data_IF_653454452368
#
_entry.id   IF_653454452368
#
_cell.length_a   1.000
_cell.length_b   1.000
_cell.length_c   1.000
_cell.angle_alpha   90.00
_cell.angle_beta   90.00
_cell.angle_gamma   90.00
#
_symmetry.space_group_name_H-M   'P 1'
#
loop_
_entity.id
_entity.type
_entity.pdbx_description
1 polymer ?
#
# COMPACT_ATOMS: atom_id res chain seq x y z
N UNK A 1 -11.42 54.64 21.08
CA UNK A 1 -11.35 53.77 19.43
C UNK A 1 -10.41 52.53 20.39
N UNK A 2 -11.41 51.46 20.36
CA UNK A 2 -10.89 50.18 20.36
C UNK A 2 -10.02 49.94 19.31
N UNK A 3 -8.97 49.30 19.59
CA UNK A 3 -8.42 48.54 18.90
C UNK A 3 -8.12 46.70 19.06
N UNK A 4 -9.27 46.51 18.55
CA UNK A 4 -8.84 44.65 18.58
C UNK A 4 -9.57 44.38 17.04
N UNK A 5 -8.58 44.10 16.40
CA UNK A 5 -8.21 44.55 14.70
C UNK A 5 -7.46 42.55 14.91
N UNK A 6 -7.64 42.03 14.42
CA UNK A 6 -6.24 40.71 14.29
C UNK A 6 -6.27 39.55 15.11
N UNK A 7 -7.68 38.83 15.51
CA UNK A 7 -7.45 37.75 15.78
C UNK A 7 -8.36 36.64 15.05
N UNK A 8 -8.23 36.93 13.67
CA UNK A 8 -9.02 36.33 12.36
C UNK A 8 -7.63 35.96 11.69
N UNK A 9 -6.65 34.98 12.02
CA UNK A 9 -5.59 34.27 11.12
C UNK A 9 -5.35 33.16 12.15
N UNK A 10 -5.61 32.21 11.05
CA UNK A 10 -5.05 30.27 11.29
C UNK A 10 -6.15 29.42 11.65
N UNK A 11 -7.60 29.93 11.38
CA UNK A 11 -8.41 28.64 11.03
C UNK A 11 -7.43 27.82 9.74
N UNK A 12 -6.46 27.63 9.56
CA UNK A 12 -5.88 26.85 8.91
C UNK A 12 -6.83 25.28 9.03
N UNK A 13 -7.63 24.89 8.65
CA UNK A 13 -8.35 23.49 8.61
C UNK A 13 -6.99 22.49 7.52
N UNK A 14 -6.31 22.44 8.60
CA UNK A 14 -4.86 21.52 7.96
C UNK A 14 -5.45 20.02 7.84
N UNK A 15 -6.28 20.09 6.48
CA UNK A 15 -6.35 18.59 6.26
C UNK A 15 -5.39 17.23 7.35
N UNK A 16 -6.07 16.68 7.44
CA UNK A 16 -4.70 15.58 8.22
C UNK A 16 -4.38 14.86 7.10
N UNK A 17 -3.73 15.05 6.93
CA UNK A 17 -2.25 14.05 5.83
C UNK A 17 -2.53 12.33 5.93
N UNK A 18 -2.55 11.71 4.64
CA UNK A 18 -2.15 10.72 4.62
C UNK A 18 -1.25 10.19 3.97
N UNK A 19 -0.21 9.67 4.85
CA UNK A 19 1.21 8.93 4.28
C UNK A 19 1.09 7.79 3.91
N UNK A 20 1.97 7.44 3.04
CA UNK A 20 1.84 5.88 2.27
C UNK A 20 2.54 5.49 1.95
N UNK A 21 3.28 4.02 2.48
CA UNK A 21 4.64 3.45 2.17
C UNK A 21 4.40 2.71 0.95
N UNK A 22 4.93 2.64 -0.11
CA UNK A 22 4.18 2.38 -1.36
C UNK A 22 5.39 2.22 -2.44
N UNK A 23 5.67 1.03 -3.43
CA UNK A 23 6.76 1.15 -4.17
C UNK A 23 6.72 0.43 -5.52
N UNK A 24 6.98 0.90 -6.77
CA UNK A 24 6.88 -0.06 -8.29
C UNK A 24 7.10 -1.41 -7.58
N UNK A 25 6.29 -2.37 -8.38
CA UNK A 25 7.10 -4.05 -8.64
C UNK A 25 8.28 -3.82 -10.16
N UNK A 26 8.96 -4.25 -9.96
CA UNK A 26 9.61 -4.56 -11.30
C UNK A 26 9.00 -5.15 -12.19
N UNK A 27 9.60 -4.28 -13.80
CA UNK A 27 8.60 -4.32 -14.93
C UNK A 27 8.26 -6.03 -15.41
N UNK A 28 8.89 -7.05 -14.86
CA UNK A 28 9.09 -8.40 -14.85
C UNK A 28 7.59 -8.85 -14.31
N UNK A 29 8.17 -8.55 -13.10
CA UNK A 29 6.63 -8.96 -11.89
C UNK A 29 5.40 -8.25 -12.12
N UNK A 30 5.18 -7.23 -12.28
CA UNK A 30 4.04 -6.06 -12.97
C UNK A 30 3.38 -6.98 -13.96
N UNK A 31 4.25 -7.25 -15.34
CA UNK A 31 3.11 -7.93 -16.48
C UNK A 31 2.98 -9.25 -16.05
N UNK A 32 4.05 -10.25 -15.20
CA UNK A 32 3.31 -11.46 -15.49
C UNK A 32 2.08 -11.21 -14.35
N UNK A 33 1.99 -10.57 -13.31
CA UNK A 33 0.96 -10.51 -12.33
C UNK A 33 -0.37 -9.60 -13.14
N UNK A 34 0.10 -8.83 -14.31
CA UNK A 34 -1.15 -8.34 -14.79
C UNK A 34 -1.76 -9.20 -16.10
N UNK A 35 -0.90 -9.93 -16.43
CA UNK A 35 -1.09 -11.41 -17.84
C UNK A 35 -1.46 -12.27 -16.99
N UNK A 36 -1.47 -12.81 -16.08
CA UNK A 36 -1.76 -14.35 -15.81
C UNK A 36 -2.84 -14.38 -14.52
N UNK A 37 -2.77 -13.28 -13.33
CA UNK A 37 -3.92 -13.10 -12.87
C UNK A 37 -4.88 -12.48 -13.00
N UNK A 38 -4.77 -11.12 -13.73
CA UNK A 38 -5.71 -9.93 -13.97
C UNK A 38 -6.44 -9.80 -15.70
N UNK A 39 -5.78 -10.03 -16.49
CA UNK A 39 -5.98 -10.12 -18.03
C UNK A 39 -6.66 -11.49 -17.73
N UNK A 40 -5.68 -12.51 -17.84
CA UNK A 40 -5.95 -13.86 -18.29
C UNK A 40 -7.29 -14.40 -16.94
N UNK A 41 -7.63 -13.63 -15.92
CA UNK A 41 -8.89 -13.83 -15.63
C UNK A 41 -10.43 -13.62 -16.02
N UNK A 42 -10.51 -13.03 -17.15
CA UNK A 42 -11.55 -12.83 -17.51
C UNK A 42 -12.59 -11.46 -17.13
N UNK A 43 -12.07 -11.07 -16.12
CA UNK A 43 -12.58 -9.89 -15.15
C UNK A 43 -12.26 -8.45 -15.72
N UNK A 44 -13.66 -8.11 -15.65
CA UNK A 44 -13.44 -7.07 -16.57
C UNK A 44 -13.35 -5.47 -15.14
N UNK A 45 -12.27 -4.80 -15.94
CA UNK A 45 -11.67 -4.08 -14.63
C UNK A 45 -11.16 -2.36 -16.18
N UNK A 46 -11.56 -1.66 -15.05
CA UNK A 46 -11.32 -0.10 -15.76
C UNK A 46 -9.44 -0.53 -15.38
N UNK A 47 -8.85 -0.77 -15.51
CA UNK A 47 -7.34 -1.04 -15.10
C UNK A 47 -6.43 -0.28 -14.98
N UNK A 48 -5.20 0.26 -14.16
CA UNK A 48 -4.07 0.97 -14.13
C UNK A 48 -3.32 0.16 -14.58
N UNK A 49 -2.42 1.18 -15.95
CA UNK A 49 -1.43 -0.22 -16.49
C UNK A 49 -0.47 -0.63 -15.85
N UNK A 50 -0.42 -1.69 -16.11
CA UNK A 50 0.53 -2.53 -15.27
C UNK A 50 2.10 -1.94 -14.93
N UNK A 51 2.22 -1.11 -15.84
CA UNK A 51 3.16 -0.54 -15.36
C UNK A 51 3.27 0.86 -14.00
N UNK A 52 2.47 1.14 -13.55
CA UNK A 52 1.94 1.98 -12.29
C UNK A 52 1.47 1.29 -10.87
N UNK A 53 1.73 -0.33 -11.31
CA UNK A 53 1.47 -1.23 -10.22
C UNK A 53 2.65 -1.46 -9.32
N UNK A 54 1.94 -0.63 -7.63
CA UNK A 54 3.03 -0.72 -7.08
C UNK A 54 2.47 -1.59 -5.53
N UNK A 55 3.16 -2.25 -4.93
CA UNK A 55 3.08 -2.89 -3.63
C UNK A 55 2.60 -1.36 -2.87
N UNK A 56 1.96 -1.56 -1.63
CA UNK A 56 1.45 -0.71 -0.60
C UNK A 56 2.35 -1.22 0.51
N UNK A 57 2.83 -0.50 1.23
CA UNK A 57 3.17 -1.75 2.59
C UNK A 57 2.40 -0.85 3.91
N UNK A 58 1.85 -0.04 3.62
CA UNK A 58 1.33 0.47 5.12
C UNK A 58 0.70 2.30 4.94
N UNK A 59 0.11 2.67 5.31
CA UNK A 59 -0.19 3.62 5.72
C UNK A 59 -0.23 4.07 7.06
N UNK A 60 -0.26 5.76 7.38
CA UNK A 60 -0.31 6.23 8.56
C UNK A 60 -1.45 7.24 8.13
N UNK A 61 -2.61 7.20 8.83
CA UNK A 61 -3.86 8.76 8.41
C UNK A 61 -3.60 9.42 9.35
N UNK A 62 -4.21 10.56 9.47
CA UNK A 62 -4.79 11.50 10.56
C UNK A 62 -3.57 12.15 10.73
N UNK A 63 -2.30 12.37 9.88
CA UNK A 63 -0.97 13.00 10.42
C UNK A 63 -1.40 14.61 10.08
N UNK A 64 -1.36 15.26 11.39
CA UNK A 64 -0.97 16.65 11.30
C UNK A 64 0.04 17.61 10.59
N UNK A 65 -0.50 18.40 10.41
CA UNK A 65 0.82 18.96 9.54
C UNK A 65 2.08 19.70 10.10
N UNK A 66 1.98 19.74 11.84
CA UNK A 66 3.08 20.33 12.44
C UNK A 66 4.16 18.81 12.99
N UNK A 67 3.14 17.59 12.53
CA UNK A 67 3.96 16.31 12.50
C UNK A 67 4.44 15.97 11.36
N UNK A 68 3.88 16.32 9.85
CA UNK A 68 4.44 15.33 8.79
C UNK A 68 5.82 15.16 8.58
N UNK A 69 6.23 16.49 9.08
CA UNK A 69 7.82 16.78 8.50
C UNK A 69 8.77 15.45 9.53
N UNK A 70 8.51 15.67 10.88
CA UNK A 70 9.35 14.74 11.62
C UNK A 70 9.04 13.27 11.39
N UNK A 71 7.82 12.86 10.92
CA UNK A 71 7.59 11.48 10.93
C UNK A 71 8.05 11.41 9.10
N UNK A 72 8.36 12.10 8.19
CA UNK A 72 8.61 11.83 7.29
C UNK A 72 10.17 11.59 6.89
N UNK A 73 10.95 11.81 7.60
CA UNK A 73 12.16 12.02 8.16
C UNK A 73 12.17 10.85 8.65
N UNK A 74 11.98 9.90 10.03
CA UNK A 74 11.64 9.25 10.44
C UNK A 74 11.39 7.94 9.51
N UNK A 75 10.25 8.00 8.65
CA UNK A 75 10.02 7.00 7.25
C UNK A 75 10.86 7.18 6.58
N UNK A 76 11.37 7.93 5.95
CA UNK A 76 12.96 8.12 4.62
C UNK A 76 13.95 7.51 5.75
N UNK A 77 14.21 7.90 6.77
CA UNK A 77 15.76 6.95 7.66
C UNK A 77 15.37 5.96 7.77
N UNK A 78 14.66 5.39 7.54
CA UNK A 78 13.85 3.79 8.16
C UNK A 78 14.46 3.26 6.85
N UNK A 79 13.55 3.94 5.43
CA UNK A 79 13.61 3.27 4.17
C UNK A 79 15.02 3.46 3.47
N UNK A 80 15.95 4.05 3.88
CA UNK A 80 16.84 4.52 3.06
C UNK A 80 17.83 3.82 3.98
N UNK A 81 18.27 3.16 5.51
CA UNK A 81 18.66 2.31 5.77
C UNK A 81 18.11 0.77 5.84
N UNK A 82 16.70 0.88 4.99
CA UNK A 82 16.77 -0.82 4.81
C UNK A 82 16.53 -1.06 3.44
N UNK A 83 17.35 -0.02 2.43
CA UNK A 83 16.74 0.13 1.06
C UNK A 83 17.44 -1.38 0.51
N UNK A 84 18.47 -2.01 0.47
CA UNK A 84 19.22 -2.85 0.23
C UNK A 84 18.48 -4.39 0.52
N UNK A 85 17.44 -4.11 1.69
CA UNK A 85 16.69 -5.60 1.90
C UNK A 85 15.41 -5.17 1.02
N UNK A 86 14.55 -3.94 0.51
CA UNK A 86 13.75 -3.46 0.24
C UNK A 86 13.77 -4.22 -0.94
N UNK A 87 15.14 -3.44 -1.88
CA UNK A 87 15.14 -3.71 -3.23
C UNK A 87 15.40 -5.27 -3.61
N UNK A 88 14.88 -5.66 -4.40
CA UNK A 88 14.31 -7.21 -5.05
C UNK A 88 13.59 -8.19 -3.77
N UNK A 89 13.07 -7.48 -3.11
CA UNK A 89 11.77 -7.80 -1.84
C UNK A 89 10.81 -8.87 -2.68
N UNK A 90 10.99 -10.06 -2.36
CA UNK A 90 9.56 -10.28 -2.86
C UNK A 90 8.27 -10.69 -1.91
N UNK A 91 7.26 -11.00 -2.73
CA UNK A 91 5.91 -10.78 -2.21
C UNK A 91 5.26 -11.94 -2.95
N UNK A 92 4.63 -13.24 -2.52
CA UNK A 92 3.80 -13.79 -2.95
C UNK A 92 2.24 -13.40 -2.73
N UNK A 93 1.86 -13.70 -4.02
CA UNK A 93 0.84 -13.09 -4.46
C UNK A 93 -0.13 -13.99 -3.67
N UNK A 94 -1.12 -14.17 -3.12
CA UNK A 94 -2.02 -15.31 -2.44
C UNK A 94 -3.50 -15.13 -2.76
N UNK A 95 -4.17 -13.87 -2.76
CA UNK A 95 -5.71 -13.65 -3.30
C UNK A 95 -5.74 -12.09 -3.71
N UNK A 96 -6.87 -12.30 -4.39
CA UNK A 96 -7.47 -10.73 -4.44
C UNK A 96 -8.97 -10.50 -4.02
N UNK A 97 -8.77 -9.16 -3.02
CA UNK A 97 -9.53 -8.58 -2.05
C UNK A 97 -9.83 -6.97 -2.83
N UNK A 98 -11.16 -6.82 -2.73
CA UNK A 98 -11.67 -5.66 -2.80
C UNK A 98 -12.80 -4.49 -1.94
N UNK A 99 -12.57 -3.36 -2.17
CA UNK A 99 -13.87 -2.88 -1.99
C UNK A 99 -14.68 -2.05 -2.58
N UNK A 100 -15.55 -1.33 -2.42
CA UNK A 100 -16.82 -0.97 -3.06
C UNK A 100 -16.47 -0.23 -5.21
N UNK A 101 -15.06 -0.16 -4.70
CA UNK A 101 -14.19 0.49 -6.24
C UNK A 101 -13.28 0.30 -6.42
N UNK A 102 -12.71 -0.58 -5.69
CA UNK A 102 -11.13 -1.06 -6.08
C UNK A 102 -10.99 -2.31 -5.86
N UNK A 103 -9.84 -2.91 -7.14
CA UNK A 103 -9.56 -4.39 -6.46
C UNK A 103 -8.25 -4.16 -6.42
N UNK A 104 -7.60 -5.29 -5.49
CA UNK A 104 -6.21 -5.62 -4.87
C UNK A 104 -5.56 -6.62 -5.09
N UNK A 105 -4.55 -7.01 -5.26
CA UNK A 105 -4.13 -8.18 -5.05
C UNK A 105 -3.32 -8.48 -3.56
N UNK A 106 -3.15 -9.43 -2.85
CA UNK A 106 -2.86 -9.59 -1.60
C UNK A 106 -1.88 -10.38 -1.53
N UNK A 107 -0.89 -10.70 -0.18
CA UNK A 107 -0.71 -12.24 -0.13
C UNK A 107 -0.66 -12.52 0.97
N UNK A 108 0.21 -13.80 1.24
CA UNK A 108 0.29 -14.58 2.34
C UNK A 108 1.11 -13.80 3.70
N UNK A 109 0.27 -13.94 4.91
CA UNK A 109 0.79 -13.51 6.25
C UNK A 109 1.53 -13.92 6.68
N UNK A 110 1.86 -15.51 6.47
CA UNK A 110 2.81 -16.65 7.17
C UNK A 110 4.11 -16.20 7.28
N UNK A 111 4.53 -16.50 5.72
CA UNK A 111 5.90 -16.76 5.14
C UNK A 111 6.73 -15.60 4.34
N UNK A 112 6.07 -14.23 4.62
CA UNK A 112 6.43 -13.13 4.05
C UNK A 112 7.06 -11.71 4.57
N UNK A 113 8.68 -11.90 3.82
CA UNK A 113 9.43 -10.87 4.41
C UNK A 113 8.98 -9.61 4.25
N UNK A 114 8.31 -9.24 3.59
CA UNK A 114 7.37 -8.09 3.82
C UNK A 114 6.72 -7.85 5.53
N UNK A 115 6.20 -8.76 5.95
CA UNK A 115 5.36 -8.63 7.12
C UNK A 115 6.68 -8.10 8.51
N UNK A 116 7.84 -8.87 8.18
CA UNK A 116 8.79 -8.20 9.14
C UNK A 116 9.51 -6.99 8.98
N UNK A 117 9.54 -6.35 7.79
CA UNK A 117 9.82 -5.29 7.75
C UNK A 117 8.89 -4.17 7.89
N UNK A 118 7.29 -4.59 7.37
CA UNK A 118 6.44 -3.68 7.84
C UNK A 118 6.40 -3.69 9.38
N UNK A 119 6.90 -4.34 10.29
CA UNK A 119 6.55 -4.80 12.01
C UNK A 119 7.89 -3.74 11.79
N UNK A 120 8.71 -3.78 11.94
CA UNK A 120 10.19 -2.69 12.04
C UNK A 120 9.43 -1.30 11.48
N UNK A 121 8.82 -1.07 10.62
CA UNK A 121 8.68 0.60 10.26
C UNK A 121 7.37 0.56 10.74
N UNK A 122 6.86 -0.54 11.51
CA UNK A 122 5.79 0.44 12.49
C UNK A 122 6.28 0.56 13.55
N UNK A 123 7.28 -0.30 14.47
CA UNK A 123 7.93 0.20 15.18
C UNK A 123 8.44 1.40 15.32
N UNK A 124 9.47 1.46 14.29
CA UNK A 124 9.98 3.05 14.11
C UNK A 124 9.09 4.35 14.17
N UNK A 125 7.51 3.94 13.91
CA UNK A 125 6.96 5.20 13.12
C UNK A 125 6.12 5.26 14.95
N UNK A 126 6.12 4.66 15.42
CA UNK A 126 5.39 4.13 17.22
C UNK A 126 6.57 5.06 18.20
N UNK A 127 7.65 4.68 18.01
CA UNK A 127 9.00 5.19 18.58
C UNK A 127 9.09 6.94 18.31
N UNK A 128 8.39 7.42 17.11
CA UNK A 128 9.05 8.28 16.68
C UNK A 128 8.11 9.52 17.37
N UNK A 129 9.24 10.76 18.32
CA UNK A 129 8.81 11.08 19.27
C UNK A 129 8.64 13.18 18.00
N UNK A 130 7.20 12.91 17.87
CA UNK A 130 6.32 14.09 17.12
C UNK A 130 6.25 14.96 17.87
N UNK A 131 6.20 16.66 17.47
CA UNK A 131 5.81 17.81 18.06
C UNK A 131 5.11 17.89 18.96
N UNK A 132 3.72 17.17 17.74
CA UNK A 132 2.67 17.61 18.87
C UNK A 132 1.99 16.37 20.14
N UNK A 133 3.61 15.43 20.37
CA UNK A 133 3.04 13.95 21.35
C UNK A 133 2.20 13.06 21.00
N UNK A 134 1.45 13.37 19.46
CA UNK A 134 0.55 12.18 19.26
C UNK A 134 1.66 11.11 19.20
N UNK A 135 0.91 9.91 19.20
CA UNK A 135 1.26 8.69 18.45
C UNK A 135 0.12 8.26 17.25
N UNK A 136 1.38 7.81 16.56
CA UNK A 136 0.73 6.69 15.39
C UNK A 136 1.49 5.97 15.00
N UNK A 137 0.90 4.85 14.18
CA UNK A 137 0.93 3.36 14.15
C UNK A 137 0.88 3.32 12.39
N UNK A 138 1.57 2.54 12.60
CA UNK A 138 1.26 1.74 10.45
C UNK A 138 -0.12 1.05 10.49
N UNK A 139 -1.47 1.45 9.95
CA UNK A 139 -2.50 0.48 9.97
C UNK A 139 -2.00 -0.46 8.57
N UNK A 140 -2.47 -2.08 9.47
CA UNK A 140 -1.97 -3.05 8.50
C UNK A 140 -2.96 -3.46 7.78
N UNK A 141 -4.21 -2.79 7.39
CA UNK A 141 -5.41 -2.81 6.91
C UNK A 141 -5.90 -1.31 6.83
N UNK A 142 -6.26 -0.99 5.38
CA UNK A 142 -7.22 0.04 5.03
C UNK A 142 -8.17 -0.62 4.83
N UNK A 143 -9.80 0.23 4.89
CA UNK A 143 -10.59 -0.26 4.32
C UNK A 143 -11.10 -1.37 4.45
N UNK A 144 -10.87 -2.34 4.93
CA UNK A 144 -11.07 -3.87 4.81
C UNK A 144 -9.88 -4.19 4.09
N UNK A 145 -8.54 -3.81 3.86
CA UNK A 145 -7.79 -4.28 2.50
C UNK A 145 -6.87 -4.85 3.60
N UNK A 146 -6.04 -5.96 3.07
CA UNK A 146 -4.87 -6.45 3.79
C UNK A 146 -3.39 -5.35 2.96
N UNK A 147 -2.91 -5.04 4.22
CA UNK A 147 -1.73 -4.97 3.42
C UNK A 147 -0.55 -5.52 4.00
N UNK A 148 0.81 -6.55 3.06
CA UNK A 148 0.78 -5.78 1.74
C UNK A 148 0.09 -5.91 0.66
N UNK A 149 -0.36 -5.04 0.31
CA UNK A 149 -1.19 -5.13 -1.08
C UNK A 149 -1.03 -4.59 -2.43
N UNK A 150 -1.19 -4.73 -3.72
CA UNK A 150 -1.19 -4.23 -4.97
C UNK A 150 -2.76 -3.99 -5.64
N UNK A 151 -2.80 -2.52 -6.08
CA UNK A 151 -4.28 -2.23 -6.55
C UNK A 151 -3.95 -2.52 -8.13
N UNK A 152 -4.95 -3.04 -8.61
CA UNK A 152 -4.95 -3.51 -10.32
C UNK A 152 -5.79 -2.94 -10.56
N UNK A 153 -6.80 -2.30 -10.45
CA UNK A 153 -8.23 -1.67 -11.05
C UNK A 153 -9.35 -1.12 -10.48
N UNK A 154 -10.02 0.22 -11.35
CA UNK A 154 -11.12 0.26 -10.57
C UNK A 154 -12.66 -0.95 -11.05
N UNK A 155 -13.33 -0.79 -10.25
CA UNK A 155 -14.37 -2.10 -10.19
C UNK A 155 -16.07 -0.81 -10.23
N UNK A 156 -15.57 0.41 -10.58
CA UNK A 156 -17.13 0.86 -10.22
C UNK A 156 -18.10 0.89 -11.53
N UNK A 157 -18.79 0.53 -11.17
CA UNK A 157 -20.24 -0.02 -12.05
C UNK A 157 -20.34 -1.50 -11.76
N UNK A 158 -19.48 -2.26 -11.39
CA UNK A 158 -19.34 -3.80 -11.45
C UNK A 158 -19.67 -4.54 -9.96
N UNK A 159 -20.29 -5.58 -9.73
CA UNK A 159 -20.21 -6.30 -8.47
C UNK A 159 -18.68 -7.03 -8.11
N UNK A 160 -18.16 -6.08 -6.50
CA UNK A 160 -16.92 -6.46 -6.76
C UNK A 160 -16.85 -7.95 -6.49
N UNK A 161 -17.73 -9.08 -5.78
CA UNK A 161 -17.60 -10.40 -5.14
C UNK A 161 -17.43 -10.90 -6.74
N UNK A 162 -18.11 -10.16 -7.66
CA UNK A 162 -18.24 -10.92 -9.15
C UNK A 162 -16.56 -10.57 -9.56
N UNK A 163 -15.72 -9.86 -9.43
CA UNK A 163 -14.51 -9.83 -10.12
C UNK A 163 -13.98 -10.39 -9.12
N UNK A 164 -13.82 -10.45 -7.95
CA UNK A 164 -12.81 -11.23 -6.76
C UNK A 164 -12.72 -12.49 -7.41
N UNK A 165 -13.73 -12.96 -7.22
CA UNK A 165 -14.31 -14.62 -7.21
C UNK A 165 -13.38 -15.33 -8.88
N UNK A 166 -13.51 -14.08 -9.47
CA UNK A 166 -12.85 -14.58 -10.83
C UNK A 166 -11.33 -14.57 -10.88
N UNK A 167 -10.88 -13.26 -9.97
CA UNK A 167 -8.98 -13.23 -10.34
C UNK A 167 -8.75 -14.17 -9.29
N UNK A 168 -9.53 -15.04 -8.10
CA UNK A 168 -9.00 -15.84 -7.03
C UNK A 168 -9.29 -17.05 -7.35
N UNK A 169 -9.93 -17.46 -8.63
CA UNK A 169 -10.22 -18.69 -9.48
C UNK A 169 -9.36 -19.12 -10.11
N UNK A 170 -8.84 -18.03 -10.58
CA UNK A 170 -7.26 -18.23 -11.57
C UNK A 170 -6.34 -18.14 -10.91
N UNK A 171 -5.83 -17.57 -9.79
CA UNK A 171 -4.92 -17.63 -8.65
C UNK A 171 -4.54 -19.42 -7.85
N UNK A 172 -6.02 -19.77 -8.20
CA UNK A 172 -6.50 -20.82 -7.60
C UNK A 172 -6.02 -22.39 -8.34
N UNK A 173 -6.62 -21.99 -9.84
CA UNK A 173 -5.93 -22.70 -10.82
C UNK A 173 -4.64 -22.75 -11.27
N UNK A 174 -3.57 -21.60 -10.97
CA UNK A 174 -2.50 -21.13 -11.05
C UNK A 174 -1.64 -22.47 -10.10
N UNK A 175 -2.31 -22.36 -8.82
CA UNK A 175 -1.70 -23.23 -7.76
C UNK A 175 -1.70 -24.56 -8.25
N UNK A 176 -2.20 -24.87 -9.06
CA UNK A 176 -2.15 -26.51 -9.61
C UNK A 176 -1.33 -26.59 -10.56
N UNK A 177 -0.87 -25.64 -11.25
CA UNK A 177 0.08 -26.15 -12.30
C UNK A 177 1.37 -25.18 -12.12
N UNK A 178 1.72 -24.54 -11.04
CA UNK A 178 2.95 -23.62 -11.10
C UNK A 178 3.52 -23.95 -9.60
N UNK A 179 4.58 -23.77 -9.63
CA UNK A 179 5.51 -23.65 -8.07
C UNK A 179 5.23 -22.58 -7.77
N UNK A 180 5.65 -22.34 -6.10
CA UNK A 180 6.31 -21.11 -5.28
C UNK A 180 6.53 -20.27 -6.13
N UNK A 181 7.93 -20.10 -6.67
CA UNK A 181 8.24 -18.84 -7.27
C UNK A 181 7.28 -18.20 -8.61
N UNK A 182 6.52 -18.72 -8.96
CA UNK A 182 5.52 -18.70 -9.95
C UNK A 182 4.64 -17.26 -9.92
N UNK A 183 4.18 -17.67 -8.13
CA UNK A 183 3.77 -16.18 -7.58
C UNK A 183 3.88 -15.52 -7.14
N UNK A 184 5.55 -15.01 -6.84
CA UNK A 184 6.39 -14.01 -6.29
C UNK A 184 6.37 -13.02 -7.36
N UNK A 185 6.13 -11.51 -6.80
CA UNK A 185 6.13 -10.50 -7.40
C UNK A 185 7.51 -9.82 -6.64
N UNK A 186 8.29 -9.05 -7.13
CA UNK A 186 9.63 -8.55 -7.05
C UNK A 186 9.63 -6.76 -6.86
N UNK A 187 9.58 -6.20 -5.70
CA UNK A 187 9.72 -4.89 -5.77
C UNK A 187 10.92 -4.20 -6.04
N UNK A 188 10.89 -2.97 -6.87
CA UNK A 188 12.09 -2.60 -6.98
C UNK A 188 12.61 -1.43 -5.40
N UNK A 189 11.57 -0.68 -5.07
CA UNK A 189 11.98 0.16 -4.31
C UNK A 189 10.73 0.66 -3.66
N UNK A 190 10.53 1.19 -1.98
CA UNK A 190 9.56 1.39 -1.48
C UNK A 190 9.95 3.24 -0.94
N UNK A 191 8.87 3.83 -1.05
CA UNK A 191 9.27 5.16 -0.93
C UNK A 191 7.66 5.72 -0.02
N UNK A 192 7.46 7.33 0.32
CA UNK A 192 6.91 7.82 1.12
C UNK A 192 5.87 8.63 0.06
N UNK A 193 4.80 8.57 0.12
CA UNK A 193 3.69 9.43 -0.44
C UNK A 193 2.88 10.25 0.37
N UNK A 194 2.52 11.48 0.40
CA UNK A 194 1.70 12.49 1.03
C UNK A 194 0.53 12.34 0.63
N UNK A 195 -0.97 12.35 0.56
CA UNK A 195 -1.87 12.68 0.03
C UNK A 195 -2.84 13.25 0.94
#
# INVERSE_FOLDING_TARGET
MKAILFAATLLSSSMAATLAVKGPLTEKSAYHLHEVFVQNSGARLDGTPYKQYNVTLGYIANVESQDADQLTKVINGWLEANRDKIHGMKFRVDRAESDSKRVMITGEHMTNEFYCLRDGLRTAVEAAKVPSGRRYTLALNCKGIFVPSIYVGSIEGVTPKRVTKTINRRIEQSHIIHNDPYFEVEVDNLKLYQN
#
